data_IF_422500195883
#
_entry.id   IF_422500195883
#
_cell.length_a   1.000
_cell.length_b   1.000
_cell.length_c   1.000
_cell.angle_alpha   90.00
_cell.angle_beta   90.00
_cell.angle_gamma   90.00
#
_symmetry.space_group_name_H-M   'P 1'
#
loop_
_entity.id
_entity.type
_entity.pdbx_description
1 polymer ?
#
# COMPACT_ATOMS: atom_id res chain seq x y z
N UNK A 1 17.61 -16.32 9.77
CA UNK A 1 17.29 -15.42 8.30
C UNK A 1 15.67 -15.10 8.31
N UNK A 2 15.76 -13.60 8.82
CA UNK A 2 14.53 -13.01 8.77
C UNK A 2 13.78 -12.65 7.43
N UNK A 3 13.20 -13.18 6.67
CA UNK A 3 12.59 -12.40 5.19
C UNK A 3 11.48 -11.48 5.11
N UNK A 4 11.85 -10.17 4.90
CA UNK A 4 10.54 -9.25 4.80
C UNK A 4 10.55 -9.52 3.21
N UNK A 5 9.61 -10.76 2.66
CA UNK A 5 9.26 -10.45 1.47
C UNK A 5 8.15 -11.25 1.41
N UNK A 6 7.38 -11.31 0.42
CA UNK A 6 5.95 -11.54 -0.12
C UNK A 6 6.02 -13.23 -0.11
N UNK A 7 5.16 -14.01 0.07
CA UNK A 7 4.72 -15.45 0.19
C UNK A 7 5.47 -16.15 -1.44
N UNK A 8 5.35 -14.98 -2.51
CA UNK A 8 5.98 -15.63 -3.69
C UNK A 8 7.21 -15.18 -3.87
N UNK A 9 8.20 -14.26 -3.68
CA UNK A 9 9.18 -14.29 -3.74
C UNK A 9 9.86 -14.90 -2.34
N UNK A 10 9.36 -15.29 -1.46
CA UNK A 10 10.05 -16.34 -0.71
C UNK A 10 9.77 -17.77 -1.04
N UNK A 11 9.21 -18.50 -2.04
CA UNK A 11 8.72 -19.17 -3.09
C UNK A 11 9.82 -19.53 -3.94
N UNK A 12 10.10 -18.19 -4.54
CA UNK A 12 11.55 -18.20 -5.66
C UNK A 12 12.41 -18.41 -4.84
N UNK A 13 12.96 -18.42 -3.66
CA UNK A 13 13.94 -18.47 -3.08
C UNK A 13 14.37 -19.36 -2.66
N UNK A 14 13.47 -19.99 -1.71
CA UNK A 14 13.28 -21.51 -0.97
C UNK A 14 12.64 -22.43 -1.65
N UNK A 15 11.71 -22.22 -3.09
CA UNK A 15 11.01 -22.98 -3.85
C UNK A 15 11.51 -24.74 -2.91
N UNK A 16 12.72 -25.25 -3.55
CA UNK A 16 12.76 -26.45 -3.47
C UNK A 16 13.08 -26.72 -2.05
N UNK A 17 13.72 -26.26 -0.77
CA UNK A 17 13.43 -26.12 0.66
C UNK A 17 12.51 -25.93 1.45
N UNK A 18 11.14 -25.78 0.92
CA UNK A 18 9.83 -25.29 1.65
C UNK A 18 9.20 -26.66 1.60
N UNK A 19 8.84 -27.44 2.56
CA UNK A 19 7.91 -28.18 2.75
C UNK A 19 6.45 -28.19 1.83
N UNK A 20 6.40 -29.43 1.53
CA UNK A 20 4.73 -29.05 0.33
C UNK A 20 3.51 -28.63 0.94
N UNK A 21 3.04 -28.89 2.25
CA UNK A 21 1.81 -28.07 2.58
C UNK A 21 2.35 -26.38 2.78
N UNK A 22 3.18 -25.99 3.08
CA UNK A 22 4.06 -24.34 3.28
C UNK A 22 4.20 -23.49 1.73
N UNK A 23 4.74 -24.49 0.61
CA UNK A 23 4.67 -24.22 -0.60
C UNK A 23 3.14 -23.95 -1.40
N UNK A 24 2.42 -25.00 -0.95
CA UNK A 24 1.04 -24.90 -1.62
C UNK A 24 0.22 -23.49 -1.20
N UNK A 25 0.77 -23.21 0.24
CA UNK A 25 0.13 -22.35 1.28
C UNK A 25 0.64 -21.09 0.44
N UNK A 26 1.74 -20.84 0.03
CA UNK A 26 2.04 -19.26 -0.39
C UNK A 26 1.99 -19.13 -1.80
N UNK A 27 1.70 -20.45 -2.64
CA UNK A 27 1.35 -20.45 -4.17
C UNK A 27 -0.20 -19.84 -4.20
N UNK A 28 -1.25 -19.95 -3.29
CA UNK A 28 -2.70 -19.60 -2.95
C UNK A 28 -2.44 -18.50 -2.65
N UNK A 29 -1.50 -17.90 -2.08
CA UNK A 29 -2.00 -16.46 -1.24
C UNK A 29 -2.60 -15.74 -2.62
N UNK A 30 -3.84 -14.88 -2.18
CA UNK A 30 -4.50 -13.74 -2.84
C UNK A 30 -3.74 -12.76 -2.48
N UNK A 31 -3.49 -12.14 -3.38
CA UNK A 31 -3.10 -10.42 -3.93
C UNK A 31 -4.23 -10.14 -4.52
N UNK A 32 -4.52 -8.28 -4.01
CA UNK A 32 -5.73 -7.99 -4.03
C UNK A 32 -6.00 -6.70 -3.82
N UNK A 33 -5.24 -5.48 -3.51
CA UNK A 33 -5.70 -4.14 -4.11
C UNK A 33 -4.50 -3.98 -4.31
N UNK A 34 -4.44 -2.76 -5.52
CA UNK A 34 -2.98 -2.48 -6.11
C UNK A 34 -3.29 -1.41 -5.86
N UNK A 35 -1.97 -0.11 -5.82
CA UNK A 35 -1.89 1.11 -5.64
C UNK A 35 -1.45 1.66 -7.10
N UNK A 36 -2.20 2.71 -7.31
CA UNK A 36 -1.42 3.89 -8.30
C UNK A 36 -1.27 4.66 -7.35
N UNK A 37 0.52 4.76 -7.87
CA UNK A 37 1.01 6.89 -7.22
C UNK A 37 1.17 7.34 -7.77
N UNK A 38 0.86 8.69 -7.37
CA UNK A 38 0.94 10.34 -7.89
C UNK A 38 1.32 11.05 -7.23
N UNK A 39 3.07 11.71 -7.51
CA UNK A 39 3.58 12.72 -6.24
C UNK A 39 3.47 14.01 -7.50
N UNK A 40 2.87 15.33 -6.69
CA UNK A 40 3.31 16.11 -7.33
C UNK A 40 3.77 17.25 -6.27
N UNK A 41 4.78 18.25 -6.93
CA UNK A 41 4.51 19.68 -6.54
C UNK A 41 3.78 20.49 -6.58
N UNK A 42 3.32 21.10 -5.83
CA UNK A 42 1.96 22.14 -5.76
C UNK A 42 3.21 23.59 -5.67
N UNK A 43 2.21 24.30 -6.07
CA UNK A 43 2.49 26.06 -5.44
C UNK A 43 1.92 26.32 -4.60
N UNK A 44 2.03 26.97 -3.23
CA UNK A 44 1.29 27.01 -1.94
C UNK A 44 1.15 25.72 -1.58
N UNK A 45 -0.40 25.84 -1.06
CA UNK A 45 -0.89 24.61 -0.06
C UNK A 45 -2.20 24.05 -1.34
N UNK A 46 -2.78 23.20 -0.66
CA UNK A 46 -4.00 22.91 -1.23
C UNK A 46 -5.07 23.44 -0.77
N UNK A 47 -5.94 24.37 -2.10
CA UNK A 47 -7.02 24.40 -1.51
C UNK A 47 -8.23 23.95 -1.14
N UNK A 48 -8.10 23.13 -0.17
CA UNK A 48 -9.19 22.29 0.70
C UNK A 48 -10.67 23.16 0.97
N UNK A 49 -11.28 22.69 0.72
CA UNK A 49 -12.89 23.59 0.65
C UNK A 49 -13.15 23.07 2.21
N UNK A 50 -12.69 21.78 2.95
CA UNK A 50 -12.85 21.45 4.21
C UNK A 50 -11.28 22.10 4.91
N UNK A 51 -11.56 23.11 6.44
CA UNK A 51 -10.49 23.64 6.51
C UNK A 51 -9.40 22.98 7.48
N UNK A 52 -10.21 21.92 8.47
CA UNK A 52 -9.78 20.73 9.07
C UNK A 52 -8.76 20.02 8.05
N UNK A 53 -8.92 19.84 6.77
CA UNK A 53 -8.23 19.27 5.63
C UNK A 53 -6.59 19.71 5.74
N UNK A 54 -6.15 21.03 5.88
CA UNK A 54 -4.98 22.12 5.55
C UNK A 54 -4.04 21.80 6.89
N UNK A 55 -4.26 21.00 8.00
CA UNK A 55 -3.72 20.86 9.00
C UNK A 55 -3.47 19.37 9.38
N UNK A 56 -4.17 18.49 8.03
CA UNK A 56 -3.75 17.20 8.55
C UNK A 56 -2.73 16.39 7.38
N UNK A 57 -2.10 15.63 8.10
CA UNK A 57 -0.82 14.89 7.42
C UNK A 57 -0.97 14.35 6.34
N UNK A 58 -2.44 13.45 6.58
CA UNK A 58 -2.84 12.76 5.39
C UNK A 58 -4.51 13.04 5.16
N UNK A 59 -5.02 12.93 4.40
CA UNK A 59 -6.26 12.86 3.68
C UNK A 59 -6.84 11.68 3.10
N UNK A 60 -7.74 11.40 3.51
CA UNK A 60 -8.53 9.91 2.94
C UNK A 60 -9.54 10.47 1.86
N UNK A 61 -9.99 10.25 0.48
CA UNK A 61 -10.65 11.11 -0.18
C UNK A 61 -11.28 10.00 -0.78
N UNK A 62 -12.45 9.58 -0.02
CA UNK A 62 -13.34 8.85 -0.21
C UNK A 62 -14.96 9.14 -0.70
N UNK A 63 -15.26 10.65 -0.32
CA UNK A 63 -16.90 10.96 -0.35
C UNK A 63 -17.61 9.78 0.57
N UNK A 64 -18.86 10.05 0.90
CA UNK A 64 -19.38 9.03 1.89
C UNK A 64 -19.78 7.83 1.47
N UNK A 65 -20.01 6.72 3.06
CA UNK A 65 -19.23 5.64 3.10
C UNK A 65 -20.26 4.48 1.34
N UNK A 66 -21.11 4.88 0.97
CA UNK A 66 -21.89 4.15 -0.36
C UNK A 66 -20.83 4.74 -0.89
N UNK A 67 -19.94 5.76 -1.69
CA UNK A 67 -19.67 5.68 -2.57
C UNK A 67 -17.90 5.01 -2.14
N UNK A 68 -17.56 4.88 -1.37
CA UNK A 68 -16.40 4.23 -0.51
C UNK A 68 -16.85 2.81 -0.82
N UNK A 69 -17.44 2.33 -0.51
CA UNK A 69 -18.10 0.83 -0.98
C UNK A 69 -18.06 0.72 -2.22
N UNK A 70 -18.78 1.38 -3.08
CA UNK A 70 -19.17 1.15 -4.83
C UNK A 70 -17.88 0.81 -5.59
N UNK A 71 -16.95 2.14 -5.09
CA UNK A 71 -15.24 2.25 -5.81
C UNK A 71 -14.31 0.98 -5.00
N UNK A 72 -14.51 0.78 -4.36
CA UNK A 72 -14.28 -0.78 -3.87
C UNK A 72 -14.68 -2.12 -4.06
N UNK A 73 -15.97 -2.36 -4.66
CA UNK A 73 -16.65 -3.34 -5.17
C UNK A 73 -16.27 -3.13 -6.98
N UNK A 74 -16.38 -1.76 -7.70
CA UNK A 74 -15.63 -1.80 -8.48
C UNK A 74 -14.33 -2.48 -8.90
N UNK A 75 -13.47 -2.17 -8.10
CA UNK A 75 -11.90 -2.39 -8.27
C UNK A 75 -12.07 -3.71 -7.97
N UNK A 76 -12.65 -4.21 -6.95
CA UNK A 76 -12.72 -5.77 -6.31
C UNK A 76 -13.13 -6.42 -7.72
N UNK A 77 -13.77 -6.19 -8.23
CA UNK A 77 -14.33 -6.36 -9.60
C UNK A 77 -13.50 -6.33 -10.80
N UNK A 78 -12.18 -5.75 -10.65
CA UNK A 78 -11.32 -5.23 -11.76
C UNK A 78 -11.25 -4.52 -12.83
N UNK A 79 -12.51 -3.57 -12.35
CA UNK A 79 -12.88 -2.33 -12.87
C UNK A 79 -12.41 -1.19 -12.16
N UNK A 80 -11.66 -0.04 -12.77
CA UNK A 80 -11.03 1.33 -12.51
C UNK A 80 -12.38 1.99 -12.03
N UNK A 81 -12.18 1.97 -11.21
CA UNK A 81 -13.58 3.51 -10.43
C UNK A 81 -13.40 4.54 -10.95
N UNK A 82 -14.32 5.19 -11.36
CA UNK A 82 -14.01 6.70 -11.61
C UNK A 82 -13.79 8.02 -10.92
N UNK A 83 -14.22 6.96 -9.21
CA UNK A 83 -13.59 8.49 -8.20
C UNK A 83 -13.22 7.56 -7.41
N UNK A 84 -12.01 7.14 -7.73
CA UNK A 84 -11.13 5.98 -6.38
C UNK A 84 -10.87 6.38 -5.52
N UNK A 85 -10.69 5.78 -4.18
CA UNK A 85 -10.47 6.06 -2.96
C UNK A 85 -9.00 6.66 -3.33
N UNK A 86 -8.34 7.08 -2.72
CA UNK A 86 -7.54 8.12 -3.04
C UNK A 86 -6.89 8.75 -1.44
N UNK A 87 -5.84 8.38 -1.40
CA UNK A 87 -4.49 9.21 0.13
C UNK A 87 -4.33 10.02 -0.63
N UNK A 88 -3.89 11.37 0.46
CA UNK A 88 -3.37 12.19 -0.23
C UNK A 88 -2.12 12.41 0.95
N UNK A 89 -1.05 12.57 1.15
CA UNK A 89 -0.24 12.95 2.25
C UNK A 89 0.68 14.41 1.91
N UNK A 90 0.59 15.27 2.90
CA UNK A 90 0.69 16.57 2.92
C UNK A 90 2.24 16.70 4.21
N UNK A 91 3.24 15.91 3.78
CA UNK A 91 4.14 15.48 5.06
C UNK A 91 5.04 17.17 4.78
N UNK A 92 4.80 17.88 4.32
CA UNK A 92 5.67 19.65 4.18
C UNK A 92 4.79 20.22 5.62
N UNK A 93 3.61 20.21 5.65
CA UNK A 93 2.86 20.49 6.94
C UNK A 93 3.50 20.00 8.34
N UNK A 94 4.50 18.80 8.72
CA UNK A 94 4.59 18.50 9.19
C UNK A 94 6.48 18.86 9.38
N UNK A 95 7.10 18.70 8.25
CA UNK A 95 8.17 19.73 7.98
C UNK A 95 8.40 20.20 6.98
N UNK A 96 8.61 21.33 7.12
CA UNK A 96 8.91 22.70 6.38
C UNK A 96 9.60 22.53 5.52
N UNK A 97 10.77 22.01 5.71
CA UNK A 97 11.94 21.50 4.93
C UNK A 97 12.01 20.76 3.80
N UNK A 98 10.86 20.46 3.86
CA UNK A 98 10.64 19.71 2.28
C UNK A 98 10.14 20.11 1.09
N UNK A 99 9.98 21.46 1.26
CA UNK A 99 9.20 22.45 0.75
C UNK A 99 10.41 23.47 0.02
N UNK A 100 10.45 23.61 -0.91
CA UNK A 100 11.11 24.75 -2.16
C UNK A 100 10.61 25.68 -2.41
N UNK A 101 11.44 26.84 -1.23
CA UNK A 101 10.51 28.36 -1.07
C UNK A 101 8.89 27.74 -1.22
N UNK A 102 8.05 28.28 -2.07
CA UNK A 102 6.42 27.70 -1.76
C UNK A 102 6.37 26.75 -2.77
N UNK A 103 6.62 26.14 -3.27
CA UNK A 103 6.92 24.56 -3.69
C UNK A 103 6.39 23.72 -2.77
N UNK A 104 5.51 22.77 -2.63
CA UNK A 104 4.92 21.83 -1.23
C UNK A 104 5.13 20.33 -2.24
N UNK A 105 5.79 19.54 -1.87
CA UNK A 105 5.81 17.96 -2.62
C UNK A 105 4.54 17.34 -2.01
N UNK A 106 3.80 16.73 -2.17
CA UNK A 106 2.78 16.13 -2.43
C UNK A 106 3.07 14.64 -2.41
N UNK A 107 2.01 13.40 -1.53
CA UNK A 107 2.33 12.07 -2.23
C UNK A 107 1.21 11.81 -1.91
N UNK A 108 0.32 10.81 -3.31
CA UNK A 108 -0.90 10.90 -3.59
C UNK A 108 -0.71 8.80 -4.06
N UNK A 109 -1.63 8.20 -3.84
CA UNK A 109 -2.40 7.21 -4.19
C UNK A 109 -3.36 6.74 -4.23
N UNK A 110 -4.01 5.66 -5.85
CA UNK A 110 -5.14 5.59 -5.66
C UNK A 110 -5.37 4.11 -5.59
N UNK A 111 -6.84 3.95 -4.62
CA UNK A 111 -6.41 2.47 -5.05
C UNK A 111 -7.33 1.79 -6.38
N UNK A 112 -6.53 1.22 -6.87
CA UNK A 112 -6.69 0.60 -8.34
C UNK A 112 -6.92 -1.20 -8.53
N UNK A 113 -7.46 -1.67 -9.51
CA UNK A 113 -7.36 -3.34 -9.61
C UNK A 113 -6.37 -3.65 -9.93
N UNK A 114 -6.09 -4.93 -9.00
CA UNK A 114 -5.02 -5.81 -9.16
C UNK A 114 -4.31 -6.04 -10.47
N UNK A 115 -3.10 -5.21 -10.78
CA UNK A 115 -2.31 -5.53 -12.16
C UNK A 115 -2.96 -4.64 -13.12
N UNK A 116 -3.88 -3.42 -13.03
CA UNK A 116 -4.21 -2.50 -13.47
C UNK A 116 -3.16 -1.51 -14.32
N UNK A 117 -3.32 -1.49 -15.61
CA UNK A 117 -2.17 -1.37 -16.52
C UNK A 117 -2.38 0.03 -17.45
N UNK A 118 -3.55 0.58 -16.92
CA UNK A 118 -3.96 1.99 -17.30
C UNK A 118 -3.34 2.92 -16.46
N UNK A 119 -3.22 4.13 -17.11
CA UNK A 119 -3.01 5.72 -16.18
C UNK A 119 -4.03 5.87 -15.37
N UNK A 120 -3.76 6.10 -14.21
CA UNK A 120 -5.08 6.93 -13.25
C UNK A 120 -4.56 8.21 -12.63
N UNK A 121 -3.47 8.92 -13.12
CA UNK A 121 -3.33 9.93 -13.59
C UNK A 121 -3.97 11.27 -12.81
N UNK A 122 -5.05 11.25 -13.67
CA UNK A 122 -6.67 12.29 -14.13
C UNK A 122 -7.51 12.09 -13.46
N UNK A 123 -7.64 10.57 -13.00
CA UNK A 123 -8.58 10.04 -11.80
C UNK A 123 -8.61 10.50 -10.51
N UNK A 124 -6.99 10.34 -10.44
CA UNK A 124 -6.26 10.65 -9.42
C UNK A 124 -6.76 12.57 -9.04
N UNK A 125 -6.48 13.73 -9.72
CA UNK A 125 -6.08 14.76 -9.99
C UNK A 125 -7.78 15.52 -9.82
N UNK A 126 -8.64 14.38 -10.47
CA UNK A 126 -10.11 15.03 -10.11
C UNK A 126 -10.98 14.54 -8.80
N UNK A 127 -10.04 13.77 -8.74
CA UNK A 127 -10.51 13.41 -6.88
C UNK A 127 -10.28 14.17 -5.90
N UNK A 128 -8.83 14.91 -5.92
CA UNK A 128 -8.39 15.64 -5.35
C UNK A 128 -8.87 16.77 -5.31
N UNK A 129 -9.47 17.37 -6.97
CA UNK A 129 -9.88 18.65 -7.24
C UNK A 129 -11.40 18.77 -6.92
N UNK A 130 -12.27 17.44 -6.84
CA UNK A 130 -13.54 17.42 -6.29
C UNK A 130 -13.55 18.11 -4.59
N UNK A 131 -12.53 17.68 -4.22
CA UNK A 131 -12.48 17.86 -2.83
C UNK A 131 -11.97 19.46 -2.43
N UNK A 132 -10.92 19.20 -3.44
CA UNK A 132 -9.95 21.51 -3.17
C UNK A 132 -10.28 22.12 -4.55
N UNK A 133 -11.13 22.45 -5.17
CA UNK A 133 -11.27 23.44 -6.42
C UNK A 133 -10.05 24.31 -6.52
N UNK A 134 -9.32 24.12 -7.50
CA UNK A 134 -8.25 24.79 -7.74
C UNK A 134 -7.42 24.27 -7.43
N UNK A 135 -7.36 23.06 -7.17
CA UNK A 135 -5.56 21.82 -7.11
C UNK A 135 -4.44 21.96 -8.41
N UNK A 136 -5.67 21.73 -9.32
CA UNK A 136 -5.08 21.48 -11.12
C UNK A 136 -4.11 22.34 -11.30
N UNK A 137 -4.23 24.20 -10.67
CA UNK A 137 -3.99 25.44 -11.17
C UNK A 137 -2.91 25.60 -10.13
N UNK A 138 -2.33 24.74 -9.27
CA UNK A 138 -1.33 24.55 -8.23
C UNK A 138 -0.23 23.50 -8.54
N UNK A 139 -0.52 22.66 -9.67
CA UNK A 139 0.47 22.04 -9.84
C UNK A 139 1.48 22.37 -10.83
N UNK A 140 2.90 22.12 -10.42
CA UNK A 140 4.02 22.92 -10.62
C UNK A 140 4.42 21.59 -11.77
N UNK A 141 4.42 19.95 -11.12
CA UNK A 141 4.79 19.18 -11.79
C UNK A 141 4.23 17.82 -11.08
N UNK A 142 4.10 16.66 -11.68
CA UNK A 142 3.44 15.40 -11.54
C UNK A 142 4.31 14.50 -12.06
N UNK A 143 4.57 13.28 -10.92
CA UNK A 143 5.11 11.90 -11.40
C UNK A 143 4.48 10.74 -10.97
N UNK A 144 3.59 10.14 -11.68
CA UNK A 144 3.06 8.78 -11.99
C UNK A 144 4.16 7.45 -11.58
N UNK A 145 3.59 6.54 -11.36
CA UNK A 145 4.28 5.12 -10.82
C UNK A 145 2.92 4.49 -11.13
N UNK A 146 2.86 3.58 -12.04
CA UNK A 146 2.13 2.37 -12.59
C UNK A 146 2.38 1.17 -11.37
N UNK A 147 1.10 0.25 -11.32
CA UNK A 147 1.18 -0.80 -10.61
C UNK A 147 2.92 -1.72 -10.81
N UNK A 148 2.65 -2.06 -12.74
CA UNK A 148 4.19 -2.59 -12.54
C UNK A 148 5.33 -2.22 -12.15
N UNK A 149 5.58 -0.32 -12.47
CA UNK A 149 6.80 0.04 -11.88
C UNK A 149 6.91 0.35 -10.44
N UNK A 150 5.72 -0.15 -9.44
CA UNK A 150 5.86 -0.25 -8.24
C UNK A 150 6.34 -1.58 -8.25
N UNK A 151 5.40 -2.43 -8.80
CA UNK A 151 6.40 -4.29 -8.55
C UNK A 151 7.91 -4.07 -8.94
N UNK A 152 7.87 -3.10 -9.86
CA UNK A 152 9.45 -3.59 -10.65
C UNK A 152 10.39 -2.88 -9.53
N UNK A 153 9.61 -1.47 -8.74
CA UNK A 153 10.70 -0.88 -7.56
C UNK A 153 10.62 -1.68 -6.43
N UNK A 154 9.82 -2.43 -6.01
CA UNK A 154 9.82 -3.13 -5.13
C UNK A 154 9.09 -4.52 -5.11
N UNK A 155 10.22 -5.77 -5.46
CA UNK A 155 9.11 -7.02 -5.87
C UNK A 155 8.16 -7.60 -4.60
N UNK A 156 7.96 -6.96 -3.58
CA UNK A 156 7.00 -7.16 -3.02
C UNK A 156 5.87 -6.48 -3.20
N UNK A 157 5.84 -5.91 -3.82
CA UNK A 157 4.56 -5.13 -4.74
C UNK A 157 3.77 -5.74 -5.67
N UNK A 158 3.79 -7.09 -5.49
CA UNK A 158 3.09 -7.75 -6.68
C UNK A 158 1.77 -7.08 -7.59
N UNK A 159 1.99 -7.13 -8.84
CA UNK A 159 0.79 -6.62 -9.28
C UNK A 159 0.69 -4.88 -8.46
N UNK A 160 1.21 -4.21 -7.93
CA UNK A 160 1.26 -3.02 -7.45
C UNK A 160 0.64 -3.59 -6.05
N UNK A 161 0.44 -4.43 -5.10
CA UNK A 161 -0.07 -4.68 -3.84
C UNK A 161 0.77 -4.09 -3.03
N UNK A 162 0.81 -3.01 -2.22
CA UNK A 162 1.40 -2.08 -1.92
C UNK A 162 1.09 -3.07 -0.31
N UNK A 163 0.20 -3.70 -0.14
CA UNK A 163 -0.63 -3.78 1.37
C UNK A 163 0.13 -5.48 1.79
N UNK A 164 0.53 -5.86 1.02
CA UNK A 164 1.14 -7.28 0.61
C UNK A 164 -0.11 -8.17 1.03
N UNK A 165 -1.06 -8.41 0.23
CA UNK A 165 -2.33 -9.33 -0.19
C UNK A 165 -3.62 -9.28 0.53
N UNK A 166 -4.64 -9.70 0.02
CA UNK A 166 -5.71 -9.80 0.18
C UNK A 166 -6.45 -9.33 1.26
N UNK A 167 -7.06 -8.09 1.82
CA UNK A 167 -7.40 -7.88 2.89
C UNK A 167 -9.12 -8.58 3.41
N UNK A 168 -9.33 -9.68 3.01
CA UNK A 168 -10.86 -10.33 3.31
C UNK A 168 -10.64 -10.70 4.83
N UNK A 169 -12.20 -10.62 4.97
CA UNK A 169 -12.31 -11.34 6.51
C UNK A 169 -10.57 -12.25 7.21
N UNK A 170 -10.69 -13.41 6.08
CA UNK A 170 -10.48 -15.03 7.20
C UNK A 170 -8.59 -14.54 6.12
N UNK A 171 -8.43 -13.80 5.09
CA UNK A 171 -7.10 -13.88 5.17
C UNK A 171 -6.09 -12.63 6.15
N UNK A 172 -7.08 -11.85 6.24
CA UNK A 172 -6.27 -11.09 7.61
C UNK A 172 -6.30 -11.66 8.64
N UNK A 173 -6.75 -12.62 9.12
CA UNK A 173 -6.79 -13.20 10.41
C UNK A 173 -5.39 -14.69 10.22
N UNK A 174 -5.40 -14.98 8.93
CA UNK A 174 -4.76 -16.28 9.23
C UNK A 174 -3.82 -16.03 7.95
N UNK A 175 -3.21 -15.24 7.76
CA UNK A 175 -2.10 -14.73 6.53
C UNK A 175 -0.96 -14.97 7.37
N UNK A 176 0.24 -15.80 6.56
CA UNK A 176 0.12 -15.99 5.07
C UNK A 176 -0.84 -17.77 5.40
N UNK A 177 -0.89 -17.93 5.92
CA UNK A 177 -1.20 -19.02 6.28
C UNK A 177 -1.60 -19.64 7.94
N UNK A 178 -3.12 -20.75 7.59
CA UNK A 178 -3.22 -20.61 9.07
C UNK A 178 -2.40 -22.06 9.49
N UNK A 179 -2.12 -21.55 11.19
CA UNK A 179 -0.70 -21.94 11.50
C UNK A 179 -0.63 -21.71 13.14
N UNK A 180 -0.11 -22.46 13.65
CA UNK A 180 0.24 -22.00 15.04
C UNK A 180 1.64 -20.74 15.37
N UNK A 181 2.45 -21.21 14.10
CA UNK A 181 3.45 -20.41 14.15
C UNK A 181 3.36 -20.25 12.47
N UNK A 182 2.58 -18.87 11.93
CA UNK A 182 2.77 -18.46 10.72
C UNK A 182 3.93 -17.99 10.06
N UNK A 183 4.79 -17.49 10.89
CA UNK A 183 6.21 -17.16 10.90
C UNK A 183 7.32 -18.31 9.97
N UNK A 184 7.55 -18.73 11.03
CA UNK A 184 8.32 -19.98 10.65
C UNK A 184 7.64 -20.62 8.86
N UNK A 185 8.73 -21.12 7.65
CA UNK A 185 8.51 -21.19 6.76
C UNK A 185 8.61 -22.87 6.78
N UNK A 186 9.13 -23.60 7.50
CA UNK A 186 9.50 -24.93 7.86
C UNK A 186 10.76 -25.27 7.35
N UNK A 187 11.74 -24.34 7.11
CA UNK A 187 13.06 -24.44 6.93
C UNK A 187 13.47 -24.01 8.04
N UNK A 188 14.93 -25.03 8.35
CA UNK A 188 15.62 -24.61 10.00
C UNK A 188 16.05 -22.89 9.64
N UNK A 189 15.62 -22.32 10.49
CA UNK A 189 16.11 -20.87 11.20
C UNK A 189 15.37 -19.83 10.01
N UNK A 190 14.49 -19.86 9.04
CA UNK A 190 14.06 -18.86 7.99
C UNK A 190 12.90 -18.56 8.15
N UNK A 191 12.41 -17.65 8.69
CA UNK A 191 10.85 -17.09 8.70
C UNK A 191 10.65 -16.22 7.91
N UNK A 192 9.04 -15.51 7.52
CA UNK A 192 8.21 -14.92 7.42
C UNK A 192 8.18 -13.97 7.76
N UNK A 193 8.58 -12.69 7.55
CA UNK A 193 8.02 -11.29 8.49
C UNK A 193 7.74 -10.06 8.35
N UNK A 194 7.39 -10.14 7.24
CA UNK A 194 6.46 -9.42 5.88
C UNK A 194 5.20 -8.18 6.25
N UNK A 195 4.60 -7.66 5.51
CA UNK A 195 3.16 -7.11 6.04
C UNK A 195 2.17 -8.32 5.22
N UNK A 196 2.40 -9.25 4.76
CA UNK A 196 1.68 -11.00 4.44
C UNK A 196 1.71 -11.75 5.41
N UNK A 197 2.33 -11.19 6.96
CA UNK A 197 2.33 -11.76 7.66
C UNK A 197 1.64 -11.15 9.26
N UNK A 198 0.78 -12.00 10.12
CA UNK A 198 0.22 -11.05 11.14
C UNK A 198 1.44 -10.22 12.06
N UNK A 199 0.66 -9.16 12.39
CA UNK A 199 -0.84 -8.81 12.90
C UNK A 199 -1.27 -8.16 12.03
N UNK A 200 -1.19 -7.70 10.76
CA UNK A 200 -1.87 -6.41 10.03
C UNK A 200 -1.26 -6.53 8.65
N UNK A 201 -1.98 -6.03 7.58
CA UNK A 201 -1.69 -5.07 6.40
C UNK A 201 -0.77 -3.82 6.48
N UNK A 202 0.08 -3.75 5.10
CA UNK A 202 0.68 -2.76 5.15
C UNK A 202 1.56 -1.58 6.42
N UNK A 203 1.85 -2.85 7.24
CA UNK A 203 3.46 -2.80 7.96
C UNK A 203 4.26 -3.51 7.16
N UNK A 204 5.25 -3.05 7.01
CA UNK A 204 6.62 -3.52 6.77
C UNK A 204 6.99 -3.26 7.92
N UNK A 205 8.32 -4.67 8.55
CA UNK A 205 9.35 -4.22 9.61
C UNK A 205 8.51 -4.60 10.80
N UNK A 206 6.85 -4.78 11.09
CA UNK A 206 6.33 -4.93 12.50
C UNK A 206 5.69 -6.41 12.73
N UNK A 207 6.71 -7.16 12.67
CA UNK A 207 6.04 -8.87 12.80
C UNK A 207 5.87 -8.61 14.33
N UNK A 208 4.94 -8.77 14.74
CA UNK A 208 4.50 -8.91 16.10
C UNK A 208 5.82 -9.38 17.25
N UNK A 209 5.81 -8.89 18.35
CA UNK A 209 6.57 -9.34 19.38
C UNK A 209 5.38 -10.46 20.06
N UNK A 210 5.25 -11.51 19.61
CA UNK A 210 4.94 -13.14 20.37
C UNK A 210 6.10 -13.47 21.67
N UNK A 211 5.73 -14.30 22.06
CA UNK A 211 6.19 -14.83 23.24
C UNK A 211 7.55 -15.55 22.69
N UNK A 212 7.28 -16.07 21.28
CA UNK A 212 8.36 -16.94 20.67
C UNK A 212 9.09 -15.68 19.76
N UNK A 213 8.82 -14.85 19.84
CA UNK A 213 9.68 -13.82 18.85
C UNK A 213 10.70 -12.79 19.24
N UNK A 214 11.16 -13.41 20.27
CA UNK A 214 12.36 -13.12 21.13
C UNK A 214 13.57 -13.25 19.62
N UNK A 215 13.76 -14.42 18.96
CA UNK A 215 14.47 -13.92 17.63
C UNK A 215 14.43 -13.50 16.97
N UNK A 216 13.71 -12.55 16.78
CA UNK A 216 13.14 -11.59 15.57
C UNK A 216 13.57 -10.44 15.91
N UNK A 217 14.96 -10.23 16.43
CA UNK A 217 15.16 -8.67 16.90
C UNK A 217 14.24 -7.65 15.93
N UNK A 218 13.88 -6.64 17.17
CA UNK A 218 13.00 -5.69 16.99
C UNK A 218 13.82 -4.88 15.56
N UNK A 219 12.66 -4.58 14.40
CA UNK A 219 13.71 -3.68 13.12
C UNK A 219 12.46 -2.39 13.04
N UNK A 220 13.59 -1.34 13.29
CA UNK A 220 13.02 0.13 13.39
C UNK A 220 12.32 0.06 11.66
N UNK A 221 10.99 1.15 11.53
CA UNK A 221 10.19 1.47 11.03
C UNK A 221 10.28 3.00 10.41
N UNK A 222 11.31 2.44 9.01
CA UNK A 222 11.72 4.16 8.73
C UNK A 222 11.03 3.97 7.54
N UNK A 223 10.02 5.33 7.24
CA UNK A 223 9.05 5.73 6.24
C UNK A 223 9.40 7.32 5.66
#
# INVERSE_FOLDING_TARGET
MLLDLSPAAALQIYGDALPGRIKRAYRRYRYGSAAFKVDFAIDGDIPWTNPACRRAGTVHLGGTFEQIAHSERERAAGRMPQRPFTLVGQQYLADPTRSAGGINPIWSYAHVPFGYTGDATDAVIDQIEGAAPGFRDRIVATVSKSTAQLHSYNPNYLGGDIIGGANDRLQVLFRPRVAVDPYFTGVPGVYLCSQSTPPAPGFTGCAAITPRNRRCGGCPADW
#
